data_IF_785921495117
#
_entry.id   IF_785921495117
#
_cell.length_a   1.000
_cell.length_b   1.000
_cell.length_c   1.000
_cell.angle_alpha   90.00
_cell.angle_beta   90.00
_cell.angle_gamma   90.00
#
_symmetry.space_group_name_H-M   'P 1'
#
loop_
_entity.id
_entity.type
_entity.pdbx_description
1 polymer ?
#
# COMPACT_ATOMS: atom_id res chain seq x y z
N UNK A 1 49.78 -2.42 23.60
CA UNK A 1 48.43 -3.15 23.27
C UNK A 1 47.50 -2.82 23.33
N UNK A 2 46.91 -2.08 22.28
CA UNK A 2 44.94 -1.70 21.97
C UNK A 2 45.12 -2.16 20.82
N UNK A 3 45.81 -2.16 19.67
CA UNK A 3 46.12 -2.25 18.49
C UNK A 3 45.51 -4.44 17.91
N UNK A 4 45.71 -4.96 18.77
CA UNK A 4 45.27 -6.29 18.54
C UNK A 4 43.86 -6.76 18.40
N UNK A 5 43.42 -5.88 19.52
CA UNK A 5 42.06 -6.43 19.59
C UNK A 5 41.19 -6.07 19.06
N UNK A 6 41.49 -5.29 17.43
CA UNK A 6 39.99 -4.59 16.67
C UNK A 6 40.26 -5.55 15.94
N UNK A 7 41.47 -6.17 15.64
CA UNK A 7 41.56 -7.45 14.64
C UNK A 7 40.77 -8.87 14.63
N UNK A 8 40.38 -8.55 15.91
CA UNK A 8 40.31 -10.20 16.58
C UNK A 8 38.81 -9.98 16.36
N UNK A 9 37.83 -8.83 15.94
CA UNK A 9 36.37 -8.66 16.14
C UNK A 9 35.61 -9.12 14.46
N UNK A 10 37.19 -9.05 13.47
CA UNK A 10 36.59 -8.91 12.19
C UNK A 10 37.09 -10.44 11.78
N UNK A 11 37.60 -11.29 12.54
CA UNK A 11 37.46 -12.77 12.13
C UNK A 11 36.98 -13.62 13.16
N UNK A 12 35.91 -13.08 13.76
CA UNK A 12 34.85 -14.03 14.12
C UNK A 12 33.59 -13.43 13.39
N UNK A 13 33.60 -12.76 12.80
CA UNK A 13 32.27 -12.64 12.34
C UNK A 13 32.60 -13.38 10.32
N UNK A 14 33.49 -14.37 10.54
CA UNK A 14 33.83 -14.90 9.71
C UNK A 14 33.58 -16.99 9.29
N UNK A 15 33.31 -17.06 10.73
CA UNK A 15 32.88 -18.16 11.14
C UNK A 15 30.89 -18.04 11.49
N UNK A 16 30.17 -18.78 11.20
CA UNK A 16 28.63 -18.96 11.35
C UNK A 16 27.61 -17.77 10.49
N UNK A 17 27.86 -17.14 9.63
CA UNK A 17 26.87 -16.71 9.30
C UNK A 17 27.16 -17.40 7.80
N UNK A 18 26.60 -18.94 8.05
CA UNK A 18 25.83 -19.22 7.00
C UNK A 18 24.37 -17.92 6.43
N UNK A 19 24.98 -17.04 5.89
CA UNK A 19 23.08 -16.29 5.70
C UNK A 19 22.58 -17.28 4.53
N UNK A 20 21.77 -17.61 5.05
CA UNK A 20 20.83 -18.66 4.22
C UNK A 20 20.16 -17.50 2.92
N UNK A 21 21.43 -17.90 2.15
CA UNK A 21 20.77 -17.17 0.73
C UNK A 21 19.69 -17.19 0.06
N UNK A 22 18.81 -18.03 0.62
CA UNK A 22 17.21 -18.32 0.34
C UNK A 22 15.98 -17.08 0.76
N UNK A 23 16.94 -16.46 1.48
CA UNK A 23 16.24 -15.20 2.88
C UNK A 23 16.34 -14.27 1.60
N UNK A 24 17.69 -13.62 0.86
CA UNK A 24 17.94 -13.12 -0.49
C UNK A 24 17.70 -13.12 -1.44
N UNK A 25 17.55 -14.16 -2.00
CA UNK A 25 16.15 -14.31 -2.62
C UNK A 25 15.08 -14.20 -2.60
N UNK A 26 14.44 -14.18 -1.49
CA UNK A 26 13.07 -14.22 -1.66
C UNK A 26 12.89 -12.81 -0.96
N UNK A 27 13.76 -12.03 -0.54
CA UNK A 27 13.46 -10.45 -0.51
C UNK A 27 13.69 -9.70 -1.96
N UNK A 28 14.59 -10.43 -3.11
CA UNK A 28 14.20 -9.95 -4.16
C UNK A 28 12.61 -9.88 -5.18
N UNK A 29 12.38 -11.10 -4.63
CA UNK A 29 10.98 -11.87 -5.44
C UNK A 29 9.88 -10.41 -5.01
N UNK A 30 10.20 -10.48 -3.49
CA UNK A 30 8.79 -9.40 -3.06
C UNK A 30 8.98 -8.11 -3.71
N UNK A 31 10.56 -8.02 -3.80
CA UNK A 31 10.71 -6.08 -4.73
C UNK A 31 10.30 -6.48 -5.52
N UNK A 32 10.21 -7.28 -6.63
CA UNK A 32 9.68 -7.48 -7.92
C UNK A 32 8.01 -7.50 -8.45
N UNK A 33 7.82 -8.09 -7.41
CA UNK A 33 5.68 -8.25 -6.62
C UNK A 33 5.68 -6.85 -6.54
N UNK A 34 6.30 -5.67 -5.27
CA UNK A 34 6.01 -4.87 -5.05
C UNK A 34 6.01 -3.71 -6.44
N UNK A 35 7.38 -3.77 -6.88
CA UNK A 35 7.42 -2.84 -8.41
C UNK A 35 6.24 -3.17 -9.91
N UNK A 36 5.97 -4.56 -9.61
CA UNK A 36 4.88 -4.76 -10.28
C UNK A 36 3.48 -4.01 -10.09
N UNK A 37 3.23 -4.02 -8.64
CA UNK A 37 2.49 -3.75 -7.75
C UNK A 37 1.99 -2.45 -8.07
N UNK A 38 2.90 -1.48 -8.14
CA UNK A 38 3.75 -0.13 -8.21
C UNK A 38 2.78 0.44 -9.13
N UNK A 39 3.75 -0.17 -10.46
CA UNK A 39 3.17 0.46 -11.69
C UNK A 39 1.97 0.00 -11.92
N UNK A 40 1.40 -1.37 -11.71
CA UNK A 40 -0.43 -1.73 -11.84
C UNK A 40 -1.31 -0.29 -10.99
N UNK A 41 -0.63 0.52 -10.04
CA UNK A 41 -1.29 1.44 -9.45
C UNK A 41 -1.51 2.63 -10.02
N UNK A 42 0.01 2.61 -10.67
CA UNK A 42 0.44 4.39 -11.65
C UNK A 42 -0.81 4.21 -12.74
N UNK A 43 -0.99 2.88 -13.25
CA UNK A 43 -1.88 2.20 -15.06
C UNK A 43 -3.19 2.96 -14.54
N UNK A 44 -4.17 2.15 -13.06
CA UNK A 44 -4.77 2.39 -12.76
C UNK A 44 -5.49 4.30 -12.39
N UNK A 45 -4.47 4.88 -12.09
CA UNK A 45 -4.50 6.20 -11.21
C UNK A 45 -4.80 6.88 -12.96
N UNK A 46 -3.51 6.12 -14.18
CA UNK A 46 -3.68 7.14 -15.23
C UNK A 46 -4.80 6.94 -15.87
N UNK A 47 -5.27 5.77 -15.72
CA UNK A 47 -6.95 5.21 -16.45
C UNK A 47 -8.30 5.85 -16.22
N UNK A 48 -7.94 6.45 -14.27
CA UNK A 48 -8.78 7.38 -14.11
C UNK A 48 -8.99 8.71 -14.45
N UNK A 49 -7.42 9.03 -14.50
CA UNK A 49 -7.20 10.56 -14.89
C UNK A 49 -8.19 11.07 -15.95
N UNK A 50 -7.55 9.77 -17.39
CA UNK A 50 -8.32 9.71 -18.66
C UNK A 50 -9.76 9.96 -18.63
N UNK A 51 -10.63 9.05 -17.59
CA UNK A 51 -12.09 9.37 -17.80
C UNK A 51 -12.37 10.45 -17.03
N UNK A 52 -12.11 10.63 -16.19
CA UNK A 52 -12.02 12.14 -15.53
C UNK A 52 -11.84 13.36 -16.63
N UNK A 53 -10.76 13.38 -17.71
CA UNK A 53 -10.96 14.07 -18.87
C UNK A 53 -11.71 14.02 -19.37
N UNK A 54 -12.52 12.54 -20.19
CA UNK A 54 -13.47 12.39 -20.48
C UNK A 54 -15.21 13.24 -20.03
N UNK A 55 -14.76 13.20 -18.77
CA UNK A 55 -16.30 13.22 -17.97
C UNK A 55 -15.93 14.91 -18.18
N UNK A 56 -15.37 15.32 -17.89
CA UNK A 56 -15.37 17.36 -18.18
C UNK A 56 -15.22 17.42 -19.37
N UNK A 57 -15.18 16.82 -20.32
CA UNK A 57 -15.63 17.00 -21.88
C UNK A 57 -17.49 16.70 -22.03
N UNK A 58 -17.64 15.53 -21.15
CA UNK A 58 -19.39 14.92 -21.82
C UNK A 58 -19.85 16.25 -20.82
N UNK A 59 -19.24 16.57 -19.65
CA UNK A 59 -20.18 17.56 -18.78
C UNK A 59 -20.57 19.07 -19.61
N UNK A 60 -19.53 19.61 -20.76
CA UNK A 60 -19.37 20.33 -21.17
C UNK A 60 -20.56 20.51 -22.84
N UNK A 61 -20.59 19.25 -23.09
CA UNK A 61 -21.57 18.69 -24.15
C UNK A 61 -22.97 18.20 -23.35
N UNK A 62 -23.26 18.26 -22.62
CA UNK A 62 -24.39 18.06 -22.00
C UNK A 62 -25.36 19.69 -21.55
N UNK A 63 -24.32 20.22 -21.63
CA UNK A 63 -24.77 21.86 -21.04
C UNK A 63 -25.07 22.26 -22.67
N UNK A 64 -24.32 22.17 -23.40
CA UNK A 64 -24.88 22.58 -24.85
C UNK A 64 -25.51 21.80 -25.78
N UNK A 65 -25.81 20.77 -25.48
CA UNK A 65 -26.57 19.79 -25.95
C UNK A 65 -27.90 19.92 -26.41
N UNK A 66 -28.48 19.55 -27.91
CA UNK A 66 -30.06 19.60 -27.47
C UNK A 66 -30.74 18.41 -26.83
N UNK A 67 -32.15 18.89 -26.53
CA UNK A 67 -32.87 17.95 -25.47
C UNK A 67 -32.76 16.66 -25.84
N UNK A 68 -32.98 16.02 -26.76
CA UNK A 68 -32.97 14.70 -27.33
C UNK A 68 -31.64 14.29 -27.20
N UNK A 69 -30.52 14.70 -27.02
CA UNK A 69 -28.76 14.39 -27.21
C UNK A 69 -28.45 14.33 -25.80
N UNK A 70 -29.13 15.08 -24.74
CA UNK A 70 -29.10 15.05 -23.05
C UNK A 70 -29.19 14.30 -22.61
N UNK A 71 -29.87 13.14 -22.90
CA UNK A 71 -30.30 11.69 -22.25
C UNK A 71 -29.07 10.55 -22.79
N UNK A 72 -28.87 10.92 -23.72
CA UNK A 72 -27.66 9.73 -24.28
C UNK A 72 -26.46 10.00 -23.58
N UNK A 73 -25.92 11.49 -23.11
CA UNK A 73 -24.85 11.81 -22.91
C UNK A 73 -24.88 11.77 -21.11
N UNK A 74 -26.11 11.77 -20.25
CA UNK A 74 -26.22 11.78 -19.19
C UNK A 74 -26.05 10.57 -19.11
N UNK A 75 -26.48 9.30 -19.80
CA UNK A 75 -26.21 7.77 -19.57
C UNK A 75 -24.64 7.32 -19.99
N UNK A 76 -23.47 8.22 -20.60
CA UNK A 76 -22.67 8.08 -20.94
C UNK A 76 -21.81 8.54 -19.57
N UNK A 77 -22.44 9.69 -19.08
CA UNK A 77 -21.68 10.26 -17.55
C UNK A 77 -21.97 9.32 -16.58
N UNK A 78 -22.65 8.84 -16.41
CA UNK A 78 -23.59 7.75 -15.26
C UNK A 78 -22.43 6.30 -15.17
N UNK A 79 -22.30 6.04 -16.84
CA UNK A 79 -21.40 4.77 -17.05
C UNK A 79 -20.06 4.74 -16.61
N UNK A 80 -19.55 6.33 -17.51
CA UNK A 80 -18.00 6.92 -16.36
C UNK A 80 -17.77 6.75 -15.30
N UNK A 81 -18.83 7.00 -14.66
CA UNK A 81 -18.86 7.52 -13.07
C UNK A 81 -18.82 5.76 -12.89
N UNK A 82 -19.54 4.95 -13.07
CA UNK A 82 -19.72 3.59 -12.88
C UNK A 82 -18.15 2.57 -12.70
N UNK A 83 -17.26 3.07 -14.32
CA UNK A 83 -16.04 2.74 -14.48
C UNK A 83 -15.29 3.41 -13.61
N UNK A 84 -15.23 4.81 -12.89
CA UNK A 84 -13.97 4.80 -12.08
C UNK A 84 -14.58 4.05 -10.93
N UNK A 85 -15.57 4.16 -10.35
CA UNK A 85 -15.92 3.49 -9.37
C UNK A 85 -15.54 1.85 -9.11
N UNK A 86 -15.43 1.82 -10.09
CA UNK A 86 -14.90 -0.19 -10.38
C UNK A 86 -13.16 -0.14 -10.35
N UNK A 87 -12.82 1.21 -10.78
CA UNK A 87 -10.83 1.60 -10.68
C UNK A 87 -10.83 1.37 -9.51
N UNK A 88 -11.53 2.25 -8.44
CA UNK A 88 -11.24 2.92 -7.48
C UNK A 88 -11.48 1.13 -6.36
N UNK A 89 -12.34 0.61 -6.74
CA UNK A 89 -12.01 -1.01 -5.76
C UNK A 89 -11.14 -1.73 -5.86
N UNK A 90 -10.80 -1.69 -7.35
CA UNK A 90 -9.39 -2.23 -7.93
C UNK A 90 -8.29 -1.69 -7.33
N UNK A 91 -7.75 -0.39 -6.87
CA UNK A 91 -7.18 0.39 -7.00
C UNK A 91 -6.98 -0.56 -5.15
N UNK A 92 -8.04 -0.06 -4.61
CA UNK A 92 -8.48 -0.45 -3.11
C UNK A 92 -7.46 -2.33 -2.84
N UNK A 93 -7.78 -2.66 -3.84
CA UNK A 93 -7.27 -4.26 -3.41
C UNK A 93 -5.63 -4.34 -3.87
N UNK A 94 -5.71 -3.61 -4.72
CA UNK A 94 -3.88 -3.64 -5.20
C UNK A 94 -3.54 -2.61 -3.70
N UNK A 95 -3.93 -1.86 -3.50
CA UNK A 95 -3.06 -1.06 -1.89
C UNK A 95 -3.39 -2.33 -0.74
N UNK A 96 -3.92 -3.24 -0.64
CA UNK A 96 -4.29 -4.00 0.09
C UNK A 96 -3.24 -5.45 -0.06
N UNK A 97 -3.18 -5.79 -1.15
CA UNK A 97 -2.36 -6.61 -1.54
C UNK A 97 -0.41 -6.20 -1.00
N UNK A 98 -0.51 -4.73 -1.65
CA UNK A 98 1.16 -4.12 -1.43
C UNK A 98 1.27 -4.15 -0.11
N UNK A 99 -0.21 -4.26 1.11
CA UNK A 99 0.21 -3.90 2.34
C UNK A 99 0.84 -5.29 3.25
N UNK A 100 -0.15 -6.10 2.43
CA UNK A 100 0.16 -8.04 3.06
C UNK A 100 1.45 -8.10 2.26
N UNK A 101 1.96 -7.75 1.64
CA UNK A 101 3.31 -7.69 1.46
C UNK A 101 4.08 -7.56 2.13
N UNK A 102 4.19 -6.10 2.40
CA UNK A 102 5.03 -5.42 2.86
C UNK A 102 4.94 -6.10 4.25
N UNK A 103 4.04 -6.06 5.01
CA UNK A 103 4.10 -6.52 6.39
C UNK A 103 4.74 -8.29 6.30
N UNK A 104 5.17 -8.53 5.69
CA UNK A 104 5.25 -9.92 5.48
C UNK A 104 7.37 -9.43 5.08
N UNK A 105 8.35 -8.58 4.85
CA UNK A 105 9.25 -7.95 4.76
C UNK A 105 9.48 -7.87 6.22
N UNK A 106 10.51 -8.11 7.11
CA UNK A 106 10.99 -7.40 8.20
C UNK A 106 11.25 -6.48 8.49
N UNK A 107 10.92 -5.63 10.16
CA UNK A 107 10.83 -3.99 10.07
C UNK A 107 11.83 -3.79 9.65
N UNK A 108 13.32 -3.94 9.68
CA UNK A 108 14.19 -3.38 9.42
C UNK A 108 14.72 -3.07 8.14
N UNK A 109 13.88 -3.93 7.08
CA UNK A 109 14.09 -3.84 5.59
C UNK A 109 12.84 -3.15 5.39
N UNK A 110 11.73 -2.74 5.53
CA UNK A 110 10.58 -2.27 5.04
C UNK A 110 11.02 -0.90 4.55
N UNK A 111 11.41 -0.32 5.33
CA UNK A 111 12.08 1.69 5.01
C UNK A 111 12.40 1.20 3.64
N UNK A 112 13.88 -0.12 4.07
CA UNK A 112 14.80 0.21 2.49
C UNK A 112 13.90 -0.09 1.16
N UNK A 113 12.51 -1.21 1.20
CA UNK A 113 12.11 -1.88 0.23
C UNK A 113 10.48 -0.50 0.07
N UNK A 114 10.18 0.21 0.76
CA UNK A 114 9.39 1.51 0.08
C UNK A 114 10.08 2.38 -0.12
N UNK A 115 11.61 2.58 0.23
CA UNK A 115 12.68 3.77 -0.55
C UNK A 115 12.99 3.04 -1.85
N UNK A 116 13.48 2.27 -2.28
CA UNK A 116 14.20 1.44 -3.56
C UNK A 116 12.88 0.91 -4.83
N UNK A 117 11.42 0.49 -3.32
CA UNK A 117 10.19 0.73 -4.73
C UNK A 117 9.93 1.63 -5.09
N UNK A 118 9.87 2.40 -4.36
CA UNK A 118 9.21 4.36 -4.55
C UNK A 118 7.67 4.46 -3.91
N UNK A 119 7.37 3.62 -3.11
CA UNK A 119 6.17 3.52 -2.20
C UNK A 119 5.54 4.85 -1.49
N UNK A 120 6.41 5.16 -1.41
CA UNK A 120 6.31 5.95 -0.43
C UNK A 120 5.01 7.14 -0.85
N UNK A 121 4.64 7.15 -1.94
CA UNK A 121 3.95 8.37 -2.65
C UNK A 121 2.56 7.01 -2.89
N UNK A 122 2.26 5.70 -2.69
CA UNK A 122 1.13 4.74 -2.63
C UNK A 122 0.50 4.58 -1.79
N UNK A 123 1.35 4.67 -0.47
CA UNK A 123 0.72 4.38 1.13
C UNK A 123 0.71 6.19 1.06
N UNK A 124 -0.97 6.41 1.50
CA UNK A 124 -1.52 7.56 2.26
C UNK A 124 -0.78 7.67 3.30
N UNK A 125 0.49 8.26 3.25
CA UNK A 125 1.20 7.94 5.17
C UNK A 125 1.48 6.58 4.96
N UNK A 126 3.33 6.91 4.66
CA UNK A 126 4.02 5.49 5.36
C UNK A 126 3.85 5.12 6.50
N UNK A 127 3.38 6.39 7.54
CA UNK A 127 3.22 6.37 8.52
C UNK A 127 1.72 6.09 9.18
N UNK A 128 0.49 6.18 8.32
CA UNK A 128 -0.71 4.95 8.86
C UNK A 128 -0.25 3.50 8.40
N UNK A 129 0.55 2.73 8.11
CA UNK A 129 1.45 1.42 8.43
C UNK A 129 2.14 1.31 9.43
N UNK A 130 3.21 1.90 9.67
CA UNK A 130 3.89 2.12 11.13
C UNK A 130 2.90 2.50 12.37
N UNK A 131 1.77 3.51 12.11
CA UNK A 131 0.97 3.83 13.36
C UNK A 131 -0.12 3.06 13.85
N UNK A 132 -0.57 1.92 12.66
CA UNK A 132 -1.57 0.92 12.83
C UNK A 132 -0.61 -0.33 13.78
N UNK A 133 0.22 -0.67 13.52
CA UNK A 133 1.45 -1.46 13.98
C UNK A 133 1.92 -1.19 14.91
N UNK A 134 1.92 -0.31 16.10
CA UNK A 134 2.47 0.24 16.84
C UNK A 134 1.37 -0.03 17.79
N UNK A 135 -0.09 0.36 17.24
CA UNK A 135 -1.48 0.64 18.50
C UNK A 135 -2.02 -0.87 18.71
N UNK A 136 -1.51 -2.11 17.65
CA UNK A 136 -1.64 -3.17 17.91
C UNK A 136 -1.05 -3.89 19.29
N UNK A 137 -0.08 -3.12 19.75
CA UNK A 137 0.71 -3.60 21.03
C UNK A 137 -0.07 -3.34 22.05
N UNK A 138 -1.06 -2.31 22.05
CA UNK A 138 -1.98 -1.65 23.14
C UNK A 138 -2.67 -2.58 24.01
N UNK A 139 -2.74 -3.53 24.83
CA UNK A 139 -3.56 -3.75 25.65
C UNK A 139 -4.41 -4.39 25.32
N UNK A 140 -4.55 -5.78 25.62
CA UNK A 140 -5.66 -6.58 25.55
C UNK A 140 -6.53 -6.94 26.53
N UNK A 141 -5.24 -6.09 27.87
CA UNK A 141 -5.86 -6.28 29.22
C UNK A 141 -6.95 -5.17 29.81
N UNK A 142 -6.95 -4.12 28.69
CA UNK A 142 -7.94 -2.86 28.86
C UNK A 142 -8.91 -3.12 28.06
N UNK A 143 -9.16 -3.37 26.98
CA UNK A 143 -10.02 -4.61 26.64
C UNK A 143 -11.17 -5.37 26.98
N UNK A 144 -10.74 -6.41 28.05
CA UNK A 144 -11.25 -7.08 28.88
C UNK A 144 -11.82 -6.72 29.66
N UNK A 145 -10.62 -5.52 30.81
CA UNK A 145 -11.35 -5.14 31.84
C UNK A 145 -12.89 -4.27 31.41
N UNK A 146 -13.15 -3.54 30.42
CA UNK A 146 -13.66 -2.38 29.84
C UNK A 146 -14.92 -3.30 29.82
N UNK A 147 -14.75 -4.43 28.96
CA UNK A 147 -16.04 -5.44 28.60
C UNK A 147 -16.77 -6.23 30.02
N UNK A 148 -15.58 -6.27 30.91
CA UNK A 148 -16.39 -7.11 32.57
C UNK A 148 -16.38 -6.39 32.85
N UNK A 149 -16.33 -5.02 33.11
CA UNK A 149 -17.14 -3.89 33.93
C UNK A 149 -18.44 -3.39 32.71
N UNK A 150 -18.84 -3.68 31.86
CA UNK A 150 -19.66 -3.33 31.03
C UNK A 150 -20.90 -4.23 31.07
N UNK A 151 -20.24 -5.70 31.04
CA UNK A 151 -21.05 -7.15 31.56
C UNK A 151 -21.75 -7.11 33.34
N UNK A 152 -21.34 -6.50 34.37
CA UNK A 152 -21.50 -6.53 35.76
C UNK A 152 -22.52 -5.37 35.63
N UNK A 153 -22.46 -4.40 35.65
CA UNK A 153 -24.31 -3.40 35.19
C UNK A 153 -24.89 -3.43 34.65
N UNK A 154 -25.34 -4.83 34.43
CA UNK A 154 -27.03 -5.49 33.35
C UNK A 154 -27.06 -6.50 34.46
#
# INVERSE_FOLDING_TARGET
MKSVLIFLIIALVSADVSVNGAWVGKLYQIKGQLELLSSKLDEIDDQKRHIYNKLDHAQLDLENALPEAKTEISEKIVEMRGQIAVLEMKKSRVKSVLKTIMNKVPEQYRRMMIRQTKLESKFDEVDSIISQTSSLKTNKKFVKKAVKKALKGF
#
